data_IF_626578852138
#
_entry.id   IF_626578852138
#
_cell.length_a   1.000
_cell.length_b   1.000
_cell.length_c   1.000
_cell.angle_alpha   90.00
_cell.angle_beta   90.00
_cell.angle_gamma   90.00
#
_symmetry.space_group_name_H-M   'P 1'
#
loop_
_entity.id
_entity.type
_entity.pdbx_description
1 polymer ?
#
# COMPACT_ATOMS: atom_id res chain seq x y z
N UNK A 1 -5.02 12.41 -1.68
CA UNK A 1 -6.00 11.27 -3.03
C UNK A 1 -5.18 10.06 -2.86
N UNK A 2 -6.05 8.80 -2.14
CA UNK A 2 -5.57 7.88 -1.78
C UNK A 2 -4.86 7.46 -2.89
N UNK A 3 -3.31 6.60 -2.00
CA UNK A 3 -2.41 6.37 -3.09
C UNK A 3 -3.13 4.38 -3.45
N UNK A 4 -3.43 4.55 -4.66
CA UNK A 4 -3.74 3.23 -5.08
C UNK A 4 -2.61 2.62 -5.95
N UNK A 5 -2.70 0.58 -5.64
CA UNK A 5 -1.60 -0.03 -6.51
C UNK A 5 -1.53 -1.11 -6.54
N UNK A 6 -1.23 -1.73 -7.20
CA UNK A 6 -1.54 -3.19 -7.54
C UNK A 6 -1.34 -4.54 -6.73
N UNK A 7 -1.59 -5.47 -6.75
CA UNK A 7 -0.64 -6.11 -5.48
C UNK A 7 0.16 -7.34 -6.37
N UNK A 8 0.46 -6.82 -7.56
CA UNK A 8 1.62 -7.26 -8.33
C UNK A 8 2.81 -6.35 -7.87
N UNK A 9 2.26 -4.83 -7.63
CA UNK A 9 3.01 -3.69 -7.57
C UNK A 9 3.58 -3.84 -5.82
N UNK A 10 2.32 -4.58 -5.50
CA UNK A 10 2.59 -4.60 -3.94
C UNK A 10 3.96 -5.36 -3.44
N UNK A 11 3.87 -6.45 -4.41
CA UNK A 11 4.90 -7.69 -4.51
C UNK A 11 6.27 -7.21 -4.56
N UNK A 12 6.02 -6.12 -5.63
CA UNK A 12 7.70 -5.65 -6.37
C UNK A 12 8.44 -4.99 -6.01
N UNK A 13 7.57 -4.07 -4.83
CA UNK A 13 8.05 -2.60 -4.27
C UNK A 13 7.36 -2.25 -2.64
N UNK A 14 7.52 -3.45 -2.60
CA UNK A 14 7.33 -3.80 -1.22
C UNK A 14 7.93 -2.60 -0.16
N UNK A 15 9.40 -3.06 -0.24
CA UNK A 15 10.36 -1.80 0.39
C UNK A 15 9.80 -0.34 0.38
N UNK A 16 9.31 0.09 -0.36
CA UNK A 16 9.30 1.45 -1.06
C UNK A 16 7.60 1.96 -0.10
N UNK A 17 6.92 1.22 -0.64
CA UNK A 17 5.34 1.21 0.14
C UNK A 17 5.56 0.50 1.57
N UNK A 18 6.07 -0.03 2.05
CA UNK A 18 6.83 0.27 3.62
C UNK A 18 7.66 0.96 3.76
N UNK A 19 7.72 1.71 3.35
CA UNK A 19 8.55 3.48 3.83
C UNK A 19 7.89 4.20 3.77
N UNK A 20 6.78 4.66 2.96
CA UNK A 20 5.92 5.35 2.54
C UNK A 20 5.09 5.34 3.62
N UNK A 21 4.07 4.02 3.91
CA UNK A 21 3.31 3.80 4.78
C UNK A 21 3.83 4.16 6.50
N UNK A 22 5.56 4.03 6.90
CA UNK A 22 6.03 4.18 7.86
C UNK A 22 6.43 5.65 8.12
N UNK A 23 6.32 6.48 7.18
CA UNK A 23 7.06 7.81 7.05
C UNK A 23 5.07 8.79 6.82
N UNK A 24 4.39 8.39 6.22
CA UNK A 24 3.40 9.36 5.78
C UNK A 24 2.09 9.23 6.94
N UNK A 25 2.46 8.15 7.85
CA UNK A 25 1.38 7.64 8.29
C UNK A 25 0.20 7.07 7.64
N UNK A 26 -0.29 7.35 6.35
CA UNK A 26 -1.38 7.16 5.59
C UNK A 26 -1.43 5.97 4.73
N UNK A 27 -2.46 5.07 4.41
CA UNK A 27 -2.43 3.78 4.08
C UNK A 27 -1.95 3.97 2.38
N UNK A 28 -1.80 2.68 1.68
CA UNK A 28 -2.31 2.47 0.94
C UNK A 28 -2.73 1.50 0.19
N UNK A 29 -3.98 1.63 -0.96
CA UNK A 29 -4.69 1.23 -0.94
C UNK A 29 -4.40 -0.24 -1.97
N UNK A 30 -4.74 -1.19 -2.01
CA UNK A 30 -4.36 -2.40 -3.09
C UNK A 30 -5.53 -2.94 -3.89
N UNK A 31 -5.18 -3.18 -5.30
CA UNK A 31 -6.33 -3.92 -6.10
C UNK A 31 -5.59 -5.12 -6.43
N UNK A 32 -6.87 -6.01 -6.71
CA UNK A 32 -6.29 -7.22 -7.16
C UNK A 32 -7.42 -7.44 -8.30
N UNK A 33 -6.73 -7.43 -9.76
CA UNK A 33 -7.47 -7.44 -10.99
C UNK A 33 -8.74 -6.56 -10.89
N UNK A 34 -8.47 -5.51 -10.33
CA UNK A 34 -9.09 -4.01 -11.07
C UNK A 34 -9.84 -3.64 -9.71
N UNK A 35 -10.15 -4.60 -8.85
CA UNK A 35 -10.84 -4.22 -7.63
C UNK A 35 -10.20 -4.48 -6.68
N UNK A 36 -10.75 -3.87 -5.56
CA UNK A 36 -10.24 -3.39 -4.03
C UNK A 36 -10.33 -4.77 -3.33
N UNK A 37 -9.20 -4.65 -2.62
CA UNK A 37 -8.71 -5.93 -2.08
C UNK A 37 -8.39 -5.04 -0.36
N UNK A 38 -7.33 -4.61 -0.29
CA UNK A 38 -7.07 -4.58 1.02
C UNK A 38 -5.97 -3.30 1.20
N UNK A 39 -5.93 -2.76 2.65
CA UNK A 39 -5.16 -1.48 2.79
C UNK A 39 -3.87 -1.92 2.97
N UNK A 40 -2.57 -1.15 3.41
CA UNK A 40 -1.59 -1.63 3.69
C UNK A 40 -1.26 -0.29 4.46
N UNK A 41 -0.63 -0.17 5.70
CA UNK A 41 -0.30 0.92 6.56
C UNK A 41 0.61 0.41 7.84
N UNK A 42 1.07 1.93 8.36
CA UNK A 42 2.05 0.99 9.28
C UNK A 42 1.57 0.84 10.63
N UNK A 43 2.18 -0.15 11.57
CA UNK A 43 1.49 -0.93 13.14
C UNK A 43 1.91 0.26 13.72
N UNK A 44 3.05 0.74 13.66
CA UNK A 44 2.82 1.70 14.75
C UNK A 44 2.05 3.27 14.46
N UNK A 45 1.87 3.35 15.52
CA UNK A 45 1.11 5.13 15.74
C UNK A 45 1.68 6.13 15.94
#
# INVERSE_FOLDING_TARGET
>A
MPVIRSSTDLRNNYNEISAFCNKSREPVFITRNGQGDLAVMSIET
#
